data_IF_106855924004
#
_entry.id   IF_106855924004
#
_cell.length_a   1.000
_cell.length_b   1.000
_cell.length_c   1.000
_cell.angle_alpha   90.00
_cell.angle_beta   90.00
_cell.angle_gamma   90.00
#
_symmetry.space_group_name_H-M   'P 1'
#
loop_
_entity.id
_entity.type
_entity.pdbx_description
1 polymer ?
#
# COMPACT_ATOMS: atom_id res chain seq x y z
N UNK A 1 -2.74 8.83 -6.13
CA UNK A 1 -2.61 7.32 -5.09
C UNK A 1 -1.71 6.46 -5.64
N UNK A 2 -0.51 5.89 -5.00
CA UNK A 2 0.89 5.61 -5.51
C UNK A 2 0.59 4.42 -5.22
N UNK A 3 0.76 3.11 -6.11
CA UNK A 3 0.94 1.84 -5.63
C UNK A 3 2.08 1.22 -5.83
N UNK A 4 2.05 0.04 -5.32
CA UNK A 4 3.18 -1.05 -5.60
C UNK A 4 2.87 -2.54 -5.32
N UNK A 5 3.12 -3.13 -6.16
CA UNK A 5 2.91 -4.31 -5.91
C UNK A 5 3.83 -5.28 -5.16
N UNK A 6 3.72 -5.94 -4.34
CA UNK A 6 4.40 -6.52 -3.66
C UNK A 6 4.29 -8.43 -3.67
N UNK A 7 5.15 -9.07 -4.43
CA UNK A 7 5.08 -10.37 -4.81
C UNK A 7 3.70 -10.77 -5.14
N UNK A 8 3.34 -11.36 -5.42
CA UNK A 8 1.67 -11.62 -6.17
C UNK A 8 0.11 -11.52 -5.20
N UNK A 9 0.57 -11.20 -4.28
CA UNK A 9 -0.20 -11.23 -3.05
C UNK A 9 -1.11 -9.89 -2.31
N UNK A 10 -0.06 -9.04 -3.10
CA UNK A 10 -0.62 -7.69 -2.26
C UNK A 10 -0.29 -6.59 -3.15
N UNK A 11 -1.24 -5.85 -2.75
CA UNK A 11 -1.00 -4.59 -3.66
C UNK A 11 -1.17 -3.49 -2.60
N UNK A 12 -0.08 -2.66 -2.43
CA UNK A 12 0.09 -1.39 -1.46
C UNK A 12 -0.19 -0.36 -2.28
N UNK A 13 -1.18 0.39 -1.54
CA UNK A 13 -1.83 1.64 -1.64
C UNK A 13 -1.45 2.91 -0.73
N UNK A 14 -0.49 3.68 -1.09
CA UNK A 14 -0.14 5.17 -0.66
C UNK A 14 -0.79 6.16 -0.48
N UNK A 15 -1.43 6.71 0.18
CA UNK A 15 -2.58 8.06 0.24
C UNK A 15 -2.09 8.81 1.58
N UNK A 16 -2.55 10.05 1.73
CA UNK A 16 -2.45 11.19 2.43
C UNK A 16 -4.20 11.07 2.51
N UNK A 17 -4.19 11.42 4.48
CA UNK A 17 -5.64 11.75 4.91
C UNK A 17 -5.78 13.16 4.77
N UNK A 18 -6.56 13.42 5.46
CA UNK A 18 -6.79 15.11 5.82
C UNK A 18 -6.11 16.02 6.03
N UNK A 19 -5.43 15.84 7.77
CA UNK A 19 -4.52 15.65 8.24
C UNK A 19 -2.85 15.39 7.96
N UNK A 20 -2.58 15.34 6.87
CA UNK A 20 -1.60 15.18 6.21
C UNK A 20 -0.45 14.04 6.62
N UNK A 21 -1.53 12.96 6.93
CA UNK A 21 -0.60 11.86 7.52
C UNK A 21 -0.44 10.69 6.26
N UNK A 22 0.73 10.00 6.47
CA UNK A 22 0.74 8.95 5.51
C UNK A 22 0.44 7.98 5.67
N UNK A 23 -0.45 6.89 5.06
CA UNK A 23 -1.25 5.43 5.31
C UNK A 23 -0.97 5.00 4.07
N UNK A 24 -0.68 3.68 4.35
CA UNK A 24 -0.02 2.31 3.21
C UNK A 24 -1.36 1.56 3.35
N UNK A 25 -2.53 1.59 2.38
CA UNK A 25 -3.65 0.54 2.88
C UNK A 25 -2.66 -0.85 1.70
N UNK A 26 -3.07 -1.83 2.45
CA UNK A 26 -2.28 -3.20 2.25
C UNK A 26 -3.98 -3.90 1.85
N UNK A 27 -3.83 -4.25 0.10
CA UNK A 27 -4.65 -5.04 -0.64
C UNK A 27 -4.36 -6.45 -1.20
N UNK A 28 -5.09 -7.71 -0.07
CA UNK A 28 -4.59 -8.67 -0.63
C UNK A 28 -5.32 -8.99 -1.84
N UNK A 29 -4.86 -9.78 -2.56
CA UNK A 29 -4.86 -9.93 -4.16
C UNK A 29 -5.94 -11.48 -3.93
N UNK A 30 -6.96 -11.74 -3.19
CA UNK A 30 -7.75 -12.85 -2.72
C UNK A 30 -8.91 -11.79 -2.01
N UNK A 31 -9.71 -12.27 -2.75
CA UNK A 31 -11.33 -11.87 -2.58
C UNK A 31 -11.87 -12.17 -1.44
N UNK A 32 -11.07 -13.15 -0.36
CA UNK A 32 -11.57 -13.44 0.77
C UNK A 32 -10.55 -12.53 1.85
N UNK A 33 -9.35 -11.67 1.59
CA UNK A 33 -9.15 -11.33 1.92
C UNK A 33 -9.36 -10.08 2.53
N UNK A 34 -9.37 -9.63 3.72
CA UNK A 34 -9.85 -7.89 4.36
C UNK A 34 -8.72 -7.02 3.92
N UNK A 35 -9.24 -5.87 4.02
CA UNK A 35 -7.77 -4.48 4.04
C UNK A 35 -6.98 -4.50 5.15
N UNK A 36 -5.70 -4.20 4.82
CA UNK A 36 -4.94 -3.66 6.15
C UNK A 36 -4.23 -2.35 5.91
N UNK A 37 -4.88 -1.07 7.02
CA UNK A 37 -4.32 -0.09 7.21
C UNK A 37 -3.41 0.18 8.25
N UNK A 38 -2.19 0.54 7.68
CA UNK A 38 -0.97 0.85 8.81
C UNK A 38 -0.26 2.57 7.89
N UNK A 39 0.61 3.37 9.02
CA UNK A 39 1.11 3.97 9.11
C UNK A 39 2.26 3.95 7.95
N UNK A 40 2.51 4.75 7.37
CA UNK A 40 3.90 4.37 6.56
C UNK A 40 5.24 3.50 6.85
N UNK A 41 5.65 4.43 7.92
CA UNK A 41 6.22 4.33 9.32
C UNK A 41 6.33 2.62 9.74
N UNK A 42 5.03 2.17 9.82
CA UNK A 42 5.17 0.71 10.63
C UNK A 42 5.44 -0.05 9.55
N UNK A 43 4.81 0.28 7.96
CA UNK A 43 5.16 -0.45 6.58
C UNK A 43 6.12 -0.94 6.09
N UNK A 44 7.26 0.61 6.20
CA UNK A 44 8.51 0.26 5.84
C UNK A 44 9.27 -0.35 7.12
N UNK A 45 8.76 -0.25 8.16
CA UNK A 45 9.97 -1.59 9.08
C UNK A 45 9.48 -2.43 8.76
N UNK A 46 8.35 -2.81 8.24
CA UNK A 46 7.76 -4.70 8.19
C UNK A 46 8.40 -4.77 6.90
N UNK A 47 7.96 -4.25 5.75
CA UNK A 47 8.21 -4.45 4.25
C UNK A 47 9.52 -3.99 3.57
N UNK A 48 10.05 -2.59 4.48
CA UNK A 48 11.24 -1.78 3.68
C UNK A 48 10.46 -0.78 2.91
N UNK A 49 11.74 0.07 2.36
CA UNK A 49 11.32 0.69 1.63
C UNK A 49 11.22 0.37 0.35
N UNK A 50 10.25 1.02 -0.80
CA UNK A 50 9.83 0.81 -2.04
C UNK A 50 9.73 2.10 -2.76
N UNK A 51 10.23 2.27 -4.13
CA UNK A 51 9.77 3.22 -4.71
C UNK A 51 8.20 3.20 -5.32
N UNK A 52 7.94 3.65 -4.62
CA UNK A 52 6.41 4.15 -5.15
C UNK A 52 6.31 4.98 -6.26
N UNK A 53 5.30 4.70 -7.13
CA UNK A 53 5.46 5.15 -8.46
C UNK A 53 3.74 5.13 -7.98
N UNK A 54 3.13 5.94 -9.38
CA UNK A 54 1.19 6.60 -9.56
C UNK A 54 1.43 5.26 -10.69
N UNK A 55 0.19 4.90 -10.46
CA UNK A 55 -0.30 3.86 -11.48
C UNK A 55 -1.67 3.91 -11.97
N UNK A 56 -1.87 4.43 -13.16
CA UNK A 56 -3.54 4.64 -13.40
C UNK A 56 -3.92 2.93 -13.31
N UNK A 57 -3.30 2.03 -13.36
CA UNK A 57 -4.17 0.54 -13.47
C UNK A 57 -2.64 -0.23 -13.14
N UNK A 58 -3.33 -0.81 -12.63
CA UNK A 58 -2.70 -2.70 -12.33
C UNK A 58 -3.26 -3.80 -12.55
N UNK A 59 -1.80 -4.38 -13.42
CA UNK A 59 -2.19 -5.17 -14.14
C UNK A 59 -1.76 -6.52 -13.50
#
# INVERSE_FOLDING_TARGET
MERIKIGNRYIAERYTDQYGKVYIRLKYNDKHRTEVVMQESEFERVYGKFNWRWWESFV
#
